data_IF_303735869335
#
_entry.id   IF_303735869335
#
_cell.length_a   1.000
_cell.length_b   1.000
_cell.length_c   1.000
_cell.angle_alpha   90.00
_cell.angle_beta   90.00
_cell.angle_gamma   90.00
#
_symmetry.space_group_name_H-M   'P 1'
#
loop_
_entity.id
_entity.type
_entity.pdbx_description
1 polymer ?
#
# COMPACT_ATOMS: atom_id res chain seq x y z
N UNK A 1 -32.23 2.00 -58.93
CA UNK A 1 -31.81 3.65 -59.09
C UNK A 1 -32.24 4.48 -57.89
N UNK A 2 -31.74 5.27 -57.38
CA UNK A 2 -30.67 5.91 -57.45
C UNK A 2 -30.51 7.64 -56.47
N UNK A 3 -30.23 7.44 -55.30
CA UNK A 3 -30.18 8.84 -54.79
C UNK A 3 -30.62 10.28 -54.43
N UNK A 4 -30.20 10.98 -53.53
CA UNK A 4 -30.56 12.60 -53.28
C UNK A 4 -31.60 12.06 -51.78
N UNK A 5 -31.70 12.83 -50.84
CA UNK A 5 -30.87 13.93 -50.36
C UNK A 5 -30.91 14.25 -49.28
N UNK A 6 -30.60 14.71 -48.09
CA UNK A 6 -29.03 15.32 -47.67
C UNK A 6 -28.77 15.13 -46.60
N UNK A 7 -27.53 14.47 -45.77
CA UNK A 7 -27.50 15.26 -44.52
C UNK A 7 -26.35 16.00 -43.98
N UNK A 8 -26.39 17.06 -43.34
CA UNK A 8 -25.28 18.12 -43.04
C UNK A 8 -24.97 18.01 -42.06
N UNK A 9 -23.82 17.26 -41.75
CA UNK A 9 -23.06 17.32 -40.50
C UNK A 9 -22.70 18.77 -40.34
N UNK A 10 -22.41 18.78 -38.30
CA UNK A 10 -21.93 20.35 -38.93
C UNK A 10 -20.08 20.32 -38.78
N UNK A 11 -19.84 20.57 -39.97
CA UNK A 11 -17.98 20.50 -39.64
C UNK A 11 -17.30 21.54 -38.48
N UNK A 12 -16.87 20.33 -37.95
CA UNK A 12 -16.01 21.19 -36.79
C UNK A 12 -15.19 21.90 -37.50
N UNK A 13 -15.00 22.99 -37.97
CA UNK A 13 -13.90 24.22 -38.67
C UNK A 13 -12.67 24.23 -36.92
N UNK A 14 -11.93 23.52 -37.54
CA UNK A 14 -10.61 23.66 -36.73
C UNK A 14 -10.07 25.17 -36.74
N UNK A 15 -9.64 25.44 -36.12
CA UNK A 15 -9.54 27.29 -36.26
C UNK A 15 -8.41 27.19 -37.33
N UNK A 16 -8.40 28.06 -38.45
CA UNK A 16 -6.66 28.21 -38.85
C UNK A 16 -5.65 29.08 -37.97
N UNK A 17 -4.46 28.64 -38.54
CA UNK A 17 -3.38 29.07 -37.44
C UNK A 17 -3.64 30.86 -37.63
N UNK A 18 -4.21 31.75 -37.12
CA UNK A 18 -4.55 32.82 -37.02
C UNK A 18 -4.09 33.48 -35.42
N UNK A 19 -3.34 34.35 -35.13
CA UNK A 19 -3.00 34.92 -34.64
C UNK A 19 -3.36 34.54 -32.31
N UNK A 20 -3.27 33.71 -32.09
CA UNK A 20 -3.71 33.14 -30.83
C UNK A 20 -2.48 34.26 -29.84
N UNK A 21 -3.62 34.63 -29.08
CA UNK A 21 -3.04 35.42 -28.11
C UNK A 21 -2.44 34.46 -26.88
N UNK A 22 -1.44 34.50 -26.20
CA UNK A 22 -0.28 34.02 -25.72
C UNK A 22 -1.26 33.35 -24.01
N UNK A 23 -2.23 34.14 -23.70
CA UNK A 23 -3.49 33.70 -23.09
C UNK A 23 -4.36 32.40 -23.57
N UNK A 24 -4.93 32.67 -24.87
CA UNK A 24 -5.28 31.56 -25.44
C UNK A 24 -4.70 30.50 -26.34
N UNK A 25 -3.32 30.72 -26.24
CA UNK A 25 -2.58 29.93 -26.51
C UNK A 25 -2.20 28.75 -25.52
N UNK A 26 -2.19 29.38 -23.72
CA UNK A 26 -1.70 29.08 -22.72
C UNK A 26 -3.42 28.35 -22.31
N UNK A 27 -4.64 28.89 -22.45
CA UNK A 27 -5.54 28.64 -21.97
C UNK A 27 -5.93 26.94 -22.96
N UNK A 28 -5.43 26.60 -24.48
CA UNK A 28 -5.40 26.01 -25.11
C UNK A 28 -4.65 24.39 -24.48
N UNK A 29 -3.59 24.56 -24.18
CA UNK A 29 -2.55 24.07 -23.57
C UNK A 29 -2.77 23.33 -22.06
N UNK A 30 -3.85 24.26 -21.62
CA UNK A 30 -3.97 23.54 -20.15
C UNK A 30 -5.48 22.74 -20.47
N UNK A 31 -6.29 23.28 -21.60
CA UNK A 31 -7.06 22.12 -21.92
C UNK A 31 -6.79 21.05 -21.86
N UNK A 32 -5.93 21.52 -23.18
CA UNK A 32 -5.33 19.52 -23.72
C UNK A 32 -4.52 18.77 -22.72
N UNK A 33 -3.74 19.69 -21.80
CA UNK A 33 -3.28 18.46 -20.54
C UNK A 33 -4.49 18.40 -19.88
N UNK A 34 -5.68 19.09 -19.18
CA UNK A 34 -6.74 18.37 -18.42
C UNK A 34 -7.16 17.33 -19.48
N UNK A 35 -7.48 16.98 -20.72
CA UNK A 35 -7.94 16.42 -20.95
C UNK A 35 -7.35 15.21 -21.17
N UNK A 36 -6.07 15.72 -21.26
CA UNK A 36 -5.12 14.12 -21.34
C UNK A 36 -5.19 13.55 -19.99
N UNK A 37 -5.16 14.02 -18.70
CA UNK A 37 -5.19 13.65 -17.75
C UNK A 37 -6.40 12.69 -17.64
N UNK A 38 -7.99 12.82 -17.74
CA UNK A 38 -9.01 12.87 -17.59
C UNK A 38 -8.99 11.83 -18.73
N UNK A 39 -8.98 11.55 -19.88
CA UNK A 39 -8.30 10.46 -20.85
C UNK A 39 -7.47 9.59 -20.29
N UNK A 40 -6.57 9.89 -19.27
CA UNK A 40 -5.56 8.79 -18.74
C UNK A 40 -5.81 7.52 -17.63
N UNK A 41 -7.12 8.24 -17.09
CA UNK A 41 -7.85 7.78 -16.02
C UNK A 41 -6.54 7.86 -14.26
N UNK A 42 -5.55 8.18 -14.58
CA UNK A 42 -4.19 9.09 -13.41
C UNK A 42 -4.76 10.36 -12.71
N UNK A 43 -5.33 10.13 -11.94
CA UNK A 43 -5.56 11.40 -11.08
C UNK A 43 -4.24 11.12 -10.39
N UNK A 44 -3.67 12.92 -10.22
CA UNK A 44 -2.70 12.82 -8.97
C UNK A 44 -2.42 12.67 -8.05
N UNK A 45 -3.55 12.44 -7.35
CA UNK A 45 -3.86 12.07 -6.11
C UNK A 45 -4.01 9.88 -5.37
N UNK A 46 -4.20 9.38 -6.83
CA UNK A 46 -3.87 7.76 -6.51
C UNK A 46 -2.62 7.51 -5.62
N UNK A 47 -2.35 7.40 -4.67
CA UNK A 47 -1.52 6.56 -4.00
C UNK A 47 -1.43 5.45 -4.82
N UNK A 48 -0.21 5.30 -5.35
CA UNK A 48 0.40 4.34 -6.55
C UNK A 48 0.69 2.80 -5.60
N UNK A 49 -0.75 2.17 -5.60
CA UNK A 49 -0.56 1.20 -4.54
C UNK A 49 1.03 0.26 -4.89
N UNK A 50 1.64 0.26 -5.88
CA UNK A 50 3.10 -0.47 -6.36
C UNK A 50 4.03 0.65 -5.62
N UNK A 51 4.19 1.54 -4.74
CA UNK A 51 5.20 2.62 -4.05
C UNK A 51 4.72 2.56 -2.69
N UNK A 52 3.13 2.34 -2.42
CA UNK A 52 3.02 2.49 -0.97
C UNK A 52 2.93 0.82 -0.09
N UNK A 53 3.22 -0.02 -1.09
CA UNK A 53 2.92 -1.47 -0.37
C UNK A 53 2.88 -2.49 -1.18
N UNK A 54 2.51 -2.31 -2.12
CA UNK A 54 1.17 -3.66 -3.15
C UNK A 54 0.51 -3.78 -2.58
N UNK A 55 -0.55 -4.61 -3.07
CA UNK A 55 -2.04 -5.00 -3.18
C UNK A 55 -1.70 -6.10 -2.47
N UNK A 56 -2.44 -6.11 -0.91
CA UNK A 56 -2.11 -7.54 -0.29
C UNK A 56 -3.38 -8.43 -0.49
N UNK A 57 -2.44 -9.71 -0.27
CA UNK A 57 -3.28 -10.36 -0.50
C UNK A 57 -3.75 -11.18 1.18
N UNK A 58 -5.22 -10.85 1.13
CA UNK A 58 -6.08 -11.38 2.68
C UNK A 58 -5.76 -12.74 2.65
N UNK A 59 -5.85 -13.89 1.73
CA UNK A 59 -5.63 -15.27 2.17
C UNK A 59 -4.28 -15.99 2.06
N UNK A 60 -3.41 -15.15 1.22
CA UNK A 60 -1.83 -15.69 1.52
C UNK A 60 -1.61 -15.10 3.31
N UNK A 61 -1.82 -13.69 3.56
CA UNK A 61 -1.75 -12.78 4.92
C UNK A 61 -1.85 -13.95 6.24
N UNK A 62 -3.22 -14.23 5.88
CA UNK A 62 -3.78 -15.48 6.82
C UNK A 62 -3.54 -16.72 7.19
N UNK A 63 -3.03 -17.22 6.13
CA UNK A 63 -2.18 -18.86 5.79
C UNK A 63 -1.10 -18.67 6.78
N UNK A 64 -0.26 -17.42 6.20
CA UNK A 64 0.78 -16.90 6.90
C UNK A 64 0.90 -16.89 8.82
N UNK A 65 -0.46 -16.04 9.09
CA UNK A 65 -0.82 -15.84 10.08
C UNK A 65 -1.34 -17.57 11.35
N UNK A 66 -1.79 -17.73 10.66
CA UNK A 66 -2.18 -19.21 11.22
C UNK A 66 -0.62 -19.92 10.96
N UNK A 67 -0.23 -20.02 10.42
CA UNK A 67 1.15 -21.08 10.22
C UNK A 67 2.00 -20.44 11.18
N UNK A 68 2.35 -19.00 11.67
CA UNK A 68 3.27 -18.27 12.22
C UNK A 68 2.41 -18.88 14.04
N UNK A 69 1.18 -18.65 14.01
CA UNK A 69 0.67 -19.25 15.59
C UNK A 69 1.01 -20.53 15.89
N UNK A 70 0.60 -21.61 14.91
CA UNK A 70 1.13 -22.89 15.16
C UNK A 70 2.78 -22.89 15.49
N UNK A 71 3.42 -22.42 14.68
CA UNK A 71 5.20 -22.54 14.89
C UNK A 71 5.72 -21.95 16.00
N UNK A 72 4.63 -20.96 16.84
CA UNK A 72 4.94 -20.28 18.24
C UNK A 72 4.30 -21.83 19.19
N UNK A 73 3.60 -21.86 19.35
CA UNK A 73 2.64 -22.96 20.06
C UNK A 73 3.82 -24.02 20.54
N UNK A 74 3.73 -24.66 18.68
CA UNK A 74 4.78 -26.04 18.61
C UNK A 74 5.73 -25.88 19.02
N UNK A 75 6.77 -24.91 18.83
CA UNK A 75 8.41 -24.63 19.12
C UNK A 75 9.13 -25.68 17.82
N UNK A 76 8.49 -26.25 16.97
CA UNK A 76 9.04 -26.76 16.15
C UNK A 76 10.36 -26.28 15.12
N UNK A 77 11.17 -27.28 14.85
CA UNK A 77 12.50 -26.87 14.04
C UNK A 77 11.74 -26.22 12.84
N UNK A 78 12.34 -25.39 12.59
CA UNK A 78 12.12 -24.60 11.23
C UNK A 78 13.02 -24.53 10.12
N UNK A 79 12.90 -24.57 8.54
CA UNK A 79 14.45 -23.64 7.78
C UNK A 79 14.05 -22.55 7.73
N UNK A 80 15.68 -22.35 7.15
CA UNK A 80 15.87 -20.88 6.79
C UNK A 80 14.52 -20.24 5.47
N UNK A 81 14.29 -20.88 4.95
CA UNK A 81 12.76 -20.66 4.01
C UNK A 81 11.77 -20.13 4.57
N UNK A 82 11.17 -21.48 5.39
CA UNK A 82 9.95 -20.83 6.16
C UNK A 82 10.20 -20.15 7.52
N UNK A 83 11.33 -19.63 8.21
CA UNK A 83 11.57 -18.16 8.44
C UNK A 83 11.16 -17.19 7.99
N UNK A 84 11.95 -17.48 6.80
CA UNK A 84 11.90 -16.36 5.94
C UNK A 84 10.73 -15.36 5.38
N UNK A 85 9.74 -16.75 5.29
CA UNK A 85 8.51 -16.66 4.94
C UNK A 85 7.81 -15.89 5.70
N UNK A 86 7.25 -16.87 7.21
CA UNK A 86 6.85 -16.13 8.17
C UNK A 86 7.23 -14.48 8.95
N UNK A 87 8.57 -14.49 9.35
CA UNK A 87 8.72 -13.06 9.41
C UNK A 87 8.72 -12.07 8.07
N UNK A 88 8.64 -12.53 7.08
CA UNK A 88 8.71 -11.73 5.99
C UNK A 88 10.02 -11.06 5.69
N UNK A 89 11.36 -11.67 5.85
CA UNK A 89 12.41 -10.66 6.01
C UNK A 89 13.66 -12.30 6.25
N UNK A 90 14.73 -12.03 5.59
CA UNK A 90 15.99 -13.85 5.40
C UNK A 90 16.62 -13.14 6.42
N UNK A 91 16.47 -14.55 7.19
CA UNK A 91 17.45 -14.03 8.64
C UNK A 91 19.03 -13.81 8.23
N UNK A 92 19.28 -12.74 9.02
CA UNK A 92 21.10 -12.18 8.27
C UNK A 92 21.75 -12.84 9.37
N UNK A 93 21.63 -12.71 10.68
CA UNK A 93 22.55 -13.39 12.33
C UNK A 93 22.17 -14.47 12.56
N UNK A 94 22.63 -15.11 13.61
CA UNK A 94 22.37 -16.34 14.72
C UNK A 94 20.77 -16.01 15.46
N UNK A 95 20.70 -14.60 15.20
CA UNK A 95 19.24 -14.26 15.72
C UNK A 95 18.65 -13.41 15.40
N UNK A 96 17.53 -13.17 15.12
CA UNK A 96 16.99 -11.87 14.26
C UNK A 96 15.81 -11.53 15.20
N UNK A 97 15.59 -10.51 14.95
CA UNK A 97 13.71 -10.52 15.72
C UNK A 97 13.36 -8.87 15.10
N UNK A 98 11.73 -9.34 14.28
CA UNK A 98 10.68 -8.41 13.63
C UNK A 98 9.64 -8.46 14.06
N UNK A 99 8.95 -7.10 14.58
CA UNK A 99 7.60 -7.20 14.65
C UNK A 99 6.80 -8.16 15.44
N UNK A 100 7.50 -8.01 16.62
CA UNK A 100 7.42 -9.37 18.00
C UNK A 100 7.93 -10.71 17.80
N UNK A 101 8.32 -10.94 16.61
CA UNK A 101 8.59 -12.40 16.00
C UNK A 101 10.66 -12.48 17.05
N UNK A 102 10.74 -13.58 17.44
CA UNK A 102 12.43 -13.59 17.10
C UNK A 102 12.57 -15.01 16.62
N UNK A 103 13.79 -15.22 15.48
CA UNK A 103 14.15 -16.64 15.31
C UNK A 103 15.71 -16.71 15.72
N UNK A 104 15.46 -17.64 16.42
CA UNK A 104 17.17 -18.37 16.61
C UNK A 104 17.48 -19.12 16.49
N UNK A 105 18.90 -19.21 15.49
CA UNK A 105 19.23 -20.30 15.04
C UNK A 105 20.04 -21.39 15.93
N UNK A 106 19.24 -22.31 15.45
CA UNK A 106 20.22 -23.73 16.34
C UNK A 106 21.04 -24.51 15.89
N UNK A 107 20.75 -24.46 14.75
CA UNK A 107 21.64 -25.44 13.56
C UNK A 107 21.99 -24.89 12.21
N UNK A 108 22.33 -25.09 11.03
CA UNK A 108 23.06 -24.84 9.74
C UNK A 108 20.81 -25.37 9.21
N UNK A 109 20.66 -24.22 8.55
CA UNK A 109 19.16 -24.72 8.24
C UNK A 109 18.18 -24.97 9.33
N UNK A 110 18.57 -24.79 10.31
CA UNK A 110 17.32 -25.23 12.11
C UNK A 110 17.30 -24.02 12.33
N UNK A 111 16.26 -23.29 12.99
CA UNK A 111 15.48 -22.13 13.47
C UNK A 111 14.20 -22.26 14.57
N UNK A 112 14.69 -22.01 15.68
CA UNK A 112 12.94 -21.46 16.33
C UNK A 112 12.44 -20.30 16.43
N UNK A 113 11.03 -19.93 16.47
CA UNK A 113 10.85 -19.10 16.50
C UNK A 113 9.95 -18.72 17.75
N UNK A 114 10.16 -17.62 17.85
CA UNK A 114 9.64 -17.30 19.89
C UNK A 114 8.85 -16.15 19.09
N UNK A 115 8.08 -15.40 20.56
CA UNK A 115 7.54 -14.09 20.67
C UNK A 115 8.96 -13.28 21.13
N UNK A 116 9.26 -12.29 20.60
CA UNK A 116 10.39 -11.35 21.46
C UNK A 116 9.92 -11.20 22.44
N UNK A 117 10.57 -11.29 23.51
CA UNK A 117 10.14 -10.92 24.70
C UNK A 117 10.89 -9.09 25.29
N UNK A 118 9.60 -8.53 24.79
CA UNK A 118 9.94 -6.93 24.98
C UNK A 118 8.06 -5.91 25.02
N UNK A 119 7.18 -6.50 25.39
CA UNK A 119 6.00 -6.16 25.59
C UNK A 119 5.56 -6.70 26.47
N UNK A 120 4.45 -5.70 27.01
CA UNK A 120 3.57 -6.54 28.06
C UNK A 120 2.40 -7.27 27.98
N UNK A 121 2.25 -8.57 29.13
CA UNK A 121 1.25 -9.58 29.12
C UNK A 121 -0.01 -9.27 28.22
N UNK A 122 -0.06 -10.42 27.25
CA UNK A 122 -1.63 -10.65 26.66
C UNK A 122 -2.49 -9.37 26.91
N UNK A 123 -2.86 -8.62 26.40
CA UNK A 123 -4.17 -7.84 25.90
C UNK A 123 -4.48 -7.43 27.25
N UNK A 124 -4.20 -6.29 27.59
CA UNK A 124 -4.77 -5.50 28.62
C UNK A 124 -4.91 -4.13 27.39
N UNK A 125 -5.76 -3.82 26.86
CA UNK A 125 -6.46 -2.77 26.14
C UNK A 125 -5.75 -1.69 26.52
N UNK A 126 -4.95 -0.65 26.16
CA UNK A 126 -4.07 0.58 26.92
C UNK A 126 -5.74 1.08 26.69
N UNK A 127 -5.82 1.81 28.34
CA UNK A 127 -7.07 2.41 28.08
C UNK A 127 -7.11 3.66 27.60
N UNK A 128 -7.73 3.42 26.46
CA UNK A 128 -7.67 4.96 25.76
C UNK A 128 -8.34 6.40 26.87
N UNK A 129 -8.69 6.45 27.30
CA UNK A 129 -8.95 7.53 28.71
C UNK A 129 -8.24 8.63 29.53
N UNK A 130 -7.03 8.48 28.72
CA UNK A 130 -6.32 9.27 28.80
C UNK A 130 -6.63 10.88 28.44
N UNK A 131 -7.35 10.71 27.61
CA UNK A 131 -7.42 12.14 26.99
C UNK A 131 -7.48 13.50 28.42
N UNK A 132 -6.52 13.72 28.81
CA UNK A 132 -6.13 15.20 29.83
C UNK A 132 -7.93 15.41 30.59
N UNK A 133 -8.34 15.17 31.28
CA UNK A 133 -8.99 15.33 32.12
C UNK A 133 -8.72 16.91 32.96
N UNK A 134 -9.09 17.64 31.58
CA UNK A 134 -8.82 19.52 31.85
C UNK A 134 -8.77 20.18 33.21
N UNK A 135 -9.31 19.41 34.21
CA UNK A 135 -8.94 20.07 35.66
C UNK A 135 -8.29 20.84 36.33
N UNK A 136 -7.93 22.09 35.49
CA UNK A 136 -6.73 23.10 35.91
C UNK A 136 -7.79 23.38 37.44
N UNK A 137 -6.99 22.95 38.41
CA UNK A 137 -7.37 23.60 40.10
C UNK A 137 -7.16 25.00 40.18
N UNK A 138 -7.45 26.02 39.86
CA UNK A 138 -6.93 27.35 40.26
C UNK A 138 -6.87 27.52 42.17
N UNK A 139 -5.60 27.79 42.28
CA UNK A 139 -5.56 28.13 43.78
C UNK A 139 -4.91 29.87 43.33
#
# INVERSE_FOLDING_TARGET
MAAKRSASAPAASAPEAADLNAEQALALVGMGLMQKMAASGELPWMWNETEDGGSCDVAALRQRLELTQLALQTGAPLSTAEVTYLMGARPGSAEVERGGLRARRVSRNVWKLSEARGGERRGEVAQFGAFNDGRRRFA
#
